data_IF_478257861734
#
_entry.id   IF_478257861734
#
_cell.length_a   1.000
_cell.length_b   1.000
_cell.length_c   1.000
_cell.angle_alpha   90.00
_cell.angle_beta   90.00
_cell.angle_gamma   90.00
#
_symmetry.space_group_name_H-M   'P 1'
#
loop_
_entity.id
_entity.type
_entity.pdbx_description
1 polymer ?
#
# COMPACT_ATOMS: atom_id res chain seq x y z
N UNK A 1 15.46 -48.42 -7.01
CA UNK A 1 16.77 -47.42 -7.17
C UNK A 1 15.94 -46.39 -6.18
N UNK A 2 16.87 -46.51 -4.70
CA UNK A 2 16.43 -45.36 -3.67
C UNK A 2 17.27 -43.81 -4.00
N UNK A 3 16.19 -42.55 -4.25
CA UNK A 3 16.80 -41.40 -4.41
C UNK A 3 17.19 -40.75 -3.25
N UNK A 4 18.15 -39.79 -3.32
CA UNK A 4 18.11 -38.83 -2.34
C UNK A 4 17.95 -37.61 -2.77
N UNK A 5 17.10 -36.82 -1.62
CA UNK A 5 16.40 -35.46 -1.89
C UNK A 5 17.17 -34.10 -1.36
N UNK A 6 18.71 -34.77 -0.56
CA UNK A 6 18.83 -33.36 0.15
C UNK A 6 19.41 -31.84 -0.64
N UNK A 7 19.84 -31.71 -1.92
CA UNK A 7 20.08 -31.03 -2.47
C UNK A 7 18.90 -30.00 -2.84
N UNK A 8 17.67 -30.59 -3.75
CA UNK A 8 16.56 -29.84 -4.06
C UNK A 8 15.85 -29.35 -3.13
N UNK A 9 15.67 -30.33 -1.50
CA UNK A 9 15.68 -29.88 -0.11
C UNK A 9 16.28 -28.52 0.33
N UNK A 10 17.47 -28.22 0.38
CA UNK A 10 18.60 -27.51 0.90
C UNK A 10 18.31 -25.85 -0.09
N UNK A 11 17.88 -26.51 -1.84
CA UNK A 11 17.82 -25.18 -2.43
C UNK A 11 15.83 -24.69 -2.05
N UNK A 12 15.34 -25.19 -1.94
CA UNK A 12 14.01 -25.08 -1.87
C UNK A 12 13.92 -23.97 -0.52
N UNK A 13 14.42 -24.46 0.95
CA UNK A 13 14.34 -24.13 2.07
C UNK A 13 15.24 -22.53 1.56
N UNK A 14 16.24 -22.32 1.10
CA UNK A 14 17.06 -21.14 0.98
C UNK A 14 16.29 -20.03 0.17
N UNK A 15 15.53 -20.41 -0.93
CA UNK A 15 14.45 -19.79 -1.61
C UNK A 15 13.68 -19.19 -1.07
N UNK A 16 13.14 -20.06 0.16
CA UNK A 16 12.00 -19.66 1.33
C UNK A 16 12.86 -18.27 2.02
N UNK A 17 13.95 -18.78 2.75
CA UNK A 17 14.48 -18.02 3.59
C UNK A 17 14.69 -16.31 3.05
N UNK A 18 14.59 -16.79 2.10
CA UNK A 18 15.20 -14.88 1.29
C UNK A 18 13.95 -14.09 1.25
N UNK A 19 13.13 -15.14 1.11
CA UNK A 19 11.53 -14.00 0.85
C UNK A 19 11.10 -13.61 2.30
N UNK A 20 11.39 -14.13 3.37
CA UNK A 20 11.51 -13.53 4.79
C UNK A 20 12.28 -12.62 5.41
N UNK A 21 13.61 -12.59 4.54
CA UNK A 21 14.83 -11.90 5.00
C UNK A 21 14.30 -10.30 5.53
N UNK A 22 14.52 -10.05 6.48
CA UNK A 22 14.27 -8.84 7.32
C UNK A 22 12.92 -9.10 8.63
N UNK A 23 12.80 -10.40 8.38
CA UNK A 23 11.36 -10.64 9.78
C UNK A 23 12.02 -11.42 11.18
N UNK A 24 11.42 -10.48 11.81
CA UNK A 24 12.05 -11.00 13.35
C UNK A 24 11.45 -11.84 13.86
N UNK A 25 12.89 -12.41 15.07
CA UNK A 25 12.68 -14.10 15.51
C UNK A 25 12.82 -15.46 14.55
N UNK A 26 11.62 -16.01 14.87
CA UNK A 26 11.96 -17.78 14.47
C UNK A 26 11.36 -17.57 12.90
N UNK A 27 10.60 -16.33 12.43
CA UNK A 27 9.90 -16.25 11.45
C UNK A 27 11.29 -15.83 10.38
N UNK A 28 12.45 -15.28 10.53
CA UNK A 28 13.43 -15.79 9.46
C UNK A 28 14.28 -16.82 9.55
N UNK A 29 14.52 -17.80 10.45
CA UNK A 29 14.97 -18.77 10.98
C UNK A 29 14.52 -20.32 10.54
N UNK A 30 13.36 -20.38 10.95
CA UNK A 30 11.90 -21.70 11.11
C UNK A 30 11.66 -21.52 10.03
N UNK A 31 11.56 -22.60 9.27
CA UNK A 31 10.80 -22.98 8.18
C UNK A 31 9.33 -23.00 8.11
N UNK A 32 8.93 -23.85 9.17
CA UNK A 32 7.73 -23.59 9.17
C UNK A 32 6.87 -22.38 9.41
N UNK A 33 7.54 -21.31 10.42
CA UNK A 33 7.23 -20.18 11.01
C UNK A 33 7.21 -19.24 9.80
N UNK A 34 8.31 -19.46 9.05
CA UNK A 34 8.45 -18.90 7.52
C UNK A 34 7.54 -19.12 6.53
N UNK A 35 6.93 -20.07 6.44
CA UNK A 35 5.64 -20.36 5.40
C UNK A 35 4.57 -19.94 6.08
N UNK A 36 3.95 -19.72 7.39
CA UNK A 36 2.90 -18.96 8.05
C UNK A 36 2.84 -17.84 7.28
N UNK A 37 4.05 -17.12 8.09
CA UNK A 37 4.18 -15.52 7.61
C UNK A 37 4.40 -15.39 5.94
N UNK A 38 4.64 -16.00 5.10
CA UNK A 38 4.19 -15.85 3.69
C UNK A 38 3.13 -15.54 3.58
N UNK A 39 2.46 -16.64 3.99
CA UNK A 39 0.96 -16.36 3.61
C UNK A 39 0.49 -15.52 3.95
N UNK A 40 0.51 -15.04 5.39
CA UNK A 40 -0.51 -14.18 6.11
C UNK A 40 0.38 -12.80 5.01
N UNK A 41 1.41 -12.70 4.55
CA UNK A 41 1.88 -11.21 3.90
C UNK A 41 1.28 -11.50 2.64
N UNK A 42 1.09 -12.33 2.20
CA UNK A 42 0.27 -12.36 0.72
C UNK A 42 -1.21 -11.72 0.52
N UNK A 43 -1.66 -12.30 2.32
CA UNK A 43 -3.24 -11.59 2.22
C UNK A 43 -3.15 -10.04 2.55
N UNK A 44 -2.35 -9.70 3.33
CA UNK A 44 -2.65 -8.22 3.48
C UNK A 44 -1.68 -8.03 2.74
N UNK A 45 -0.75 -8.36 1.64
CA UNK A 45 -0.66 -7.25 0.40
C UNK A 45 -1.66 -7.19 -0.75
N UNK A 46 -2.36 -8.14 -0.46
CA UNK A 46 -3.65 -8.25 -1.26
C UNK A 46 -4.43 -7.61 -1.13
N UNK A 47 -5.40 -7.08 0.23
CA UNK A 47 -5.68 -6.46 1.08
C UNK A 47 -5.37 -4.71 0.91
N UNK A 48 -4.20 -4.61 1.38
CA UNK A 48 -3.75 -3.39 1.22
C UNK A 48 -3.44 -2.29 -0.03
N UNK A 49 -3.26 -3.81 -1.22
CA UNK A 49 -3.34 -2.81 -2.56
C UNK A 49 -4.83 -2.11 -2.76
N UNK A 50 -5.87 -2.53 -2.34
CA UNK A 50 -7.04 -1.87 -2.34
C UNK A 50 -7.43 -0.73 -1.17
N UNK A 51 -7.12 -0.89 0.19
CA UNK A 51 -6.65 0.40 0.71
C UNK A 51 -5.53 1.27 0.49
N UNK A 52 -4.86 1.74 -0.08
CA UNK A 52 -3.93 2.02 -0.55
C UNK A 52 -4.38 3.03 -1.17
N UNK A 53 -5.32 2.69 -2.54
CA UNK A 53 -6.15 3.43 -3.31
C UNK A 53 -7.06 4.31 -2.30
N UNK A 54 -7.64 4.20 -1.03
CA UNK A 54 -9.18 4.97 -0.03
C UNK A 54 -7.90 5.93 0.46
N UNK A 55 -6.74 5.05 0.78
CA UNK A 55 -5.70 6.03 1.98
C UNK A 55 -5.06 7.37 0.92
N UNK A 56 -5.07 7.27 0.21
CA UNK A 56 -4.21 8.39 -0.50
C UNK A 56 -5.60 9.12 -1.26
N UNK A 57 -6.60 8.79 -1.02
CA UNK A 57 -7.71 9.11 -1.56
C UNK A 57 -8.17 10.09 -0.64
N UNK A 58 -8.34 9.35 0.67
CA UNK A 58 -8.41 10.55 2.00
C UNK A 58 -6.70 11.39 2.44
N UNK A 59 -6.13 11.38 2.19
CA UNK A 59 -5.17 12.27 2.06
C UNK A 59 -5.04 13.35 1.11
N UNK A 60 -5.36 13.23 -0.02
CA UNK A 60 -5.81 14.00 -0.75
C UNK A 60 -6.49 15.38 -0.65
N UNK A 61 -8.03 14.22 0.26
CA UNK A 61 -9.64 15.37 0.44
C UNK A 61 -8.75 16.32 1.90
N UNK A 62 -7.72 15.47 2.45
CA UNK A 62 -7.30 16.45 3.79
C UNK A 62 -6.24 17.68 3.31
N UNK A 63 -5.52 17.45 2.32
CA UNK A 63 -4.68 18.38 1.93
C UNK A 63 -5.72 19.69 0.78
N UNK A 64 -6.64 19.22 0.25
CA UNK A 64 -7.56 20.47 -0.17
C UNK A 64 -8.22 21.31 0.96
N UNK A 65 -8.88 20.03 1.58
CA UNK A 65 -9.96 20.79 2.79
C UNK A 65 -9.12 21.89 3.13
N UNK A 66 -7.43 21.47 3.56
CA UNK A 66 -6.65 22.63 4.23
C UNK A 66 -7.17 23.67 3.19
N UNK A 67 -6.20 23.79 2.05
CA UNK A 67 -6.19 24.71 1.27
C UNK A 67 -7.46 25.72 1.24
N UNK A 68 -8.97 24.88 0.79
CA UNK A 68 -10.06 25.62 0.96
C UNK A 68 -10.48 25.97 1.83
N UNK A 69 -10.07 25.79 3.32
CA UNK A 69 -10.27 26.51 4.50
C UNK A 69 -9.62 27.97 4.45
N UNK A 70 -7.85 27.84 4.24
CA UNK A 70 -7.22 29.05 4.54
C UNK A 70 -8.08 30.19 3.40
N UNK A 71 -8.70 29.97 2.43
CA UNK A 71 -9.04 30.78 1.75
C UNK A 71 -11.30 30.64 1.64
N UNK A 72 -11.05 30.52 3.16
CA UNK A 72 -13.17 30.41 3.46
C UNK A 72 -14.09 29.69 3.06
N UNK A 73 -13.83 28.88 1.97
CA UNK A 73 -14.27 27.75 1.55
C UNK A 73 -14.63 26.70 1.86
N UNK A 74 -15.43 25.88 1.85
CA UNK A 74 -15.90 24.63 2.22
C UNK A 74 -15.76 23.67 1.51
N UNK A 75 -14.79 22.70 1.38
CA UNK A 75 -14.57 21.34 0.15
C UNK A 75 -15.48 20.73 -0.14
N UNK A 76 -16.87 20.83 0.20
CA UNK A 76 -18.01 20.25 -0.43
C UNK A 76 -18.66 21.34 -1.61
N UNK A 77 -18.47 22.77 -1.14
CA UNK A 77 -18.94 23.87 -1.96
C UNK A 77 -17.44 24.15 -3.81
N UNK A 78 -16.61 23.53 -2.69
CA UNK A 78 -15.04 23.72 -3.63
C UNK A 78 -15.54 22.80 -5.03
N UNK A 79 -15.77 21.82 -4.56
CA UNK A 79 -15.70 20.46 -5.89
C UNK A 79 -17.26 20.77 -6.38
N UNK A 80 -18.52 20.72 -5.97
CA UNK A 80 -19.49 21.14 -6.66
C UNK A 80 -19.33 22.25 -7.57
N UNK A 81 -18.60 23.29 -7.27
CA UNK A 81 -18.27 24.45 -8.17
C UNK A 81 -17.30 23.81 -8.87
N UNK A 82 -16.17 23.42 -9.29
CA UNK A 82 -15.81 22.67 -9.75
C UNK A 82 -16.19 21.54 -10.94
N UNK A 83 -17.55 20.80 -10.81
CA UNK A 83 -18.25 20.10 -11.28
C UNK A 83 -18.98 21.17 -12.03
N UNK A 84 -19.70 21.93 -11.93
CA UNK A 84 -20.65 22.75 -12.58
C UNK A 84 -20.24 23.75 -13.53
N UNK A 85 -18.57 24.19 -13.30
CA UNK A 85 -17.90 24.68 -14.78
C UNK A 85 -16.69 23.77 -15.36
N UNK A 86 -17.10 22.42 -14.93
CA UNK A 86 -16.88 20.81 -16.04
C UNK A 86 -15.17 20.55 -15.93
N UNK A 87 -14.45 20.97 -14.71
CA UNK A 87 -13.48 20.62 -14.50
C UNK A 87 -12.66 19.09 -13.95
N UNK A 88 -12.20 18.59 -15.12
CA UNK A 88 -11.84 17.41 -14.79
C UNK A 88 -10.84 17.05 -14.26
N UNK A 89 -10.29 17.57 -13.10
CA UNK A 89 -9.34 17.92 -12.42
C UNK A 89 -8.89 16.73 -10.97
N UNK A 90 -8.23 15.41 -11.31
CA UNK A 90 -7.56 14.54 -10.46
C UNK A 90 -8.02 15.05 -9.05
N UNK A 91 -8.26 14.86 -7.68
CA UNK A 91 -7.94 15.06 -6.77
C UNK A 91 -6.50 14.91 -6.45
N UNK A 92 -5.84 13.84 -6.87
CA UNK A 92 -4.10 14.08 -6.58
C UNK A 92 -3.72 15.48 -7.16
N UNK A 93 -4.02 16.11 -8.30
CA UNK A 93 -3.42 16.68 -8.95
C UNK A 93 -3.60 18.25 -8.12
N UNK A 94 -5.57 18.09 -7.89
CA UNK A 94 -5.65 19.48 -6.62
C UNK A 94 -4.69 19.44 -5.51
N UNK A 95 -4.64 18.38 -5.11
CA UNK A 95 -3.68 18.05 -3.91
C UNK A 95 -2.01 18.21 -4.03
N UNK A 96 -1.60 18.52 -5.05
CA UNK A 96 -0.26 18.71 -5.22
C UNK A 96 -0.02 20.05 -5.68
N UNK A 97 -1.46 20.36 -6.26
CA UNK A 97 -1.11 21.85 -6.37
C UNK A 97 -1.11 22.67 -4.87
N UNK A 98 -1.95 22.34 -4.19
CA UNK A 98 -2.64 23.25 -3.02
C UNK A 98 -1.42 22.39 -1.94
N UNK A 99 -0.06 21.93 -2.29
CA UNK A 99 1.21 22.01 -1.37
C UNK A 99 2.47 22.47 -2.01
N UNK A 100 2.05 23.01 -3.43
CA UNK A 100 3.48 23.65 -3.76
C UNK A 100 3.08 24.98 -4.08
N UNK A 101 2.15 25.38 -4.14
CA UNK A 101 1.53 26.62 -4.03
C UNK A 101 0.82 27.00 -2.81
#
# INVERSE_FOLDING_TARGET
>A
MRTKNAVPRLRAKRRLLKRVKGSVGGRRRLVRTAKESIIRAGVFAKRDRRRRKRDFRRLWIIRINAACRERGLRYSHFIAGLELIGCELDRKTLSEMAVLD
#
